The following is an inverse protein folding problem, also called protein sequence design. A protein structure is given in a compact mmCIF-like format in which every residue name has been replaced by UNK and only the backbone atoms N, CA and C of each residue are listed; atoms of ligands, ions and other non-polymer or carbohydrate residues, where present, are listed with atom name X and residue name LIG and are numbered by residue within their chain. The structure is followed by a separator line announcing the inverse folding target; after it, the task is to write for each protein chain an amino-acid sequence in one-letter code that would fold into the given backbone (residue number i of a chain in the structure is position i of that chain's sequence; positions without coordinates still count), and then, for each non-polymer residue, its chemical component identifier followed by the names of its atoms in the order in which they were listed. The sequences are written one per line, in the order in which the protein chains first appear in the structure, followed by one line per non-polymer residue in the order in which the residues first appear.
data_IF_452601952888
#
_entry.id   IF_452601952888
#
_cell.length_a   1.000
_cell.length_b   1.000
_cell.length_c   1.000
_cell.angle_alpha   90.00
_cell.angle_beta   90.00
_cell.angle_gamma   90.00
#
_symmetry.space_group_name_H-M   'P 1'
#
loop_
_entity.id
_entity.type
_entity.pdbx_description
1 polymer ?
#
# COMPACT_ATOMS: atom_id res chain seq x y z
N UNK A 1 4.68 -9.21 5.64
CA UNK A 1 4.92 -9.67 4.31
C UNK A 1 3.67 -10.29 3.64
N UNK A 2 3.57 -9.61 2.26
CA UNK A 2 1.85 -11.08 1.88
C UNK A 2 2.68 -11.74 1.23
N UNK A 3 1.58 -13.11 0.82
CA UNK A 3 2.00 -14.28 0.64
C UNK A 3 2.82 -14.06 -0.94
N UNK A 4 3.54 -14.31 -1.71
CA UNK A 4 4.17 -14.42 -2.82
C UNK A 4 3.10 -15.01 -4.19
N UNK A 5 2.58 -16.07 -3.81
CA UNK A 5 0.76 -16.59 -4.57
C UNK A 5 -0.14 -15.22 -4.91
N UNK A 6 -0.22 -14.67 -3.82
CA UNK A 6 -1.25 -13.35 -3.54
C UNK A 6 -0.45 -12.33 -3.86
N UNK A 7 0.59 -11.68 -4.19
CA UNK A 7 1.45 -10.92 -4.25
C UNK A 7 1.29 -10.92 -5.96
N UNK A 8 2.08 -11.54 -6.29
CA UNK A 8 2.67 -11.82 -7.98
C UNK A 8 1.64 -11.57 -8.70
N UNK A 9 0.16 -12.29 -8.57
CA UNK A 9 -0.46 -12.10 -9.65
C UNK A 9 -1.05 -10.07 -9.55
N UNK A 10 -0.54 -9.45 -8.63
CA UNK A 10 -0.94 -7.82 -8.24
C UNK A 10 0.38 -7.25 -9.56
N UNK A 11 1.44 -7.51 -9.14
CA UNK A 11 2.57 -7.14 -9.70
C UNK A 11 2.49 -7.83 -11.92
N UNK A 12 1.88 -8.70 -12.04
CA UNK A 12 1.42 -9.07 -13.46
C UNK A 12 0.69 -7.83 -13.83
N UNK A 13 -0.50 -7.90 -13.36
CA UNK A 13 -2.18 -7.34 -13.47
C UNK A 13 -1.16 -5.51 -13.26
N UNK A 14 -0.35 -5.12 -12.36
CA UNK A 14 -0.39 -3.14 -12.10
C UNK A 14 1.46 -3.12 -12.09
N UNK A 15 1.88 -4.07 -12.19
CA UNK A 15 3.20 -3.72 -12.09
C UNK A 15 3.99 -3.67 -13.38
N UNK A 16 5.29 -3.98 -13.76
CA UNK A 16 6.35 -3.99 -12.71
C UNK A 16 6.54 -2.90 -11.95
N UNK A 17 6.28 -3.26 -10.51
CA UNK A 17 6.73 -2.28 -9.30
C UNK A 17 7.73 -2.34 -9.09
N UNK A 18 8.58 -0.72 -8.64
CA UNK A 18 9.59 -0.58 -9.28
C UNK A 18 10.45 -0.40 -7.73
N UNK A 19 9.56 0.17 -7.23
CA UNK A 19 9.80 -0.01 -5.59
C UNK A 19 9.33 -0.78 -4.90
N UNK A 20 9.54 -1.05 -3.51
CA UNK A 20 8.97 -1.43 -2.13
C UNK A 20 9.36 -0.24 -0.97
N UNK A 21 8.07 0.53 -0.29
CA UNK A 21 7.88 1.77 -0.05
C UNK A 21 8.48 1.52 1.47
N UNK A 22 8.16 0.17 2.04
CA UNK A 22 7.88 -0.51 3.48
C UNK A 22 8.99 -1.72 3.70
N UNK A 23 10.32 -1.41 3.45
CA UNK A 23 11.34 -2.59 3.87
C UNK A 23 12.06 -2.87 4.72
N UNK A 24 12.28 -3.57 5.49
CA UNK A 24 12.84 -4.35 6.98
C UNK A 24 14.47 -4.27 6.34
N UNK A 25 15.54 -3.38 7.22
CA UNK A 25 16.77 -3.20 7.10
C UNK A 25 17.48 -4.26 6.07
N UNK A 26 16.86 -5.49 6.19
CA UNK A 26 17.38 -6.22 6.33
C UNK A 26 16.88 -6.99 4.43
N UNK A 27 16.18 -6.40 4.08
CA UNK A 27 15.61 -6.62 2.87
C UNK A 27 14.62 -7.50 2.32
N UNK A 28 14.59 -8.82 3.81
CA UNK A 28 13.93 -9.87 3.52
C UNK A 28 12.55 -10.01 2.92
N UNK A 29 12.24 -8.51 3.43
CA UNK A 29 10.31 -8.71 3.29
C UNK A 29 10.22 -7.82 1.76
N UNK A 30 10.77 -7.64 1.07
CA UNK A 30 10.89 -6.78 -0.21
C UNK A 30 10.62 -7.70 -1.28
N UNK A 31 9.48 -7.54 -1.70
CA UNK A 31 8.93 -7.76 -3.53
C UNK A 31 9.95 -7.19 -4.48
N UNK A 32 10.32 -6.09 -4.42
CA UNK A 32 10.82 -5.13 -5.33
C UNK A 32 12.42 -5.26 -5.59
N UNK A 33 13.32 -5.74 -6.25
CA UNK A 33 14.57 -5.31 -6.71
C UNK A 33 14.75 -3.66 -5.92
N UNK A 34 14.44 -2.68 -6.08
CA UNK A 34 14.69 -1.50 -5.13
C UNK A 34 13.62 -1.17 -4.10
N UNK A 35 13.77 -1.19 -2.61
CA UNK A 35 13.07 -1.32 -1.46
C UNK A 35 13.56 -0.16 -0.39
N UNK A 36 12.66 0.92 -0.09
CA UNK A 36 13.16 2.11 1.13
C UNK A 36 12.65 1.19 2.56
N UNK A 37 14.04 1.49 3.03
CA UNK A 37 14.26 1.10 4.40
C UNK A 37 13.09 2.10 5.50
N UNK A 38 14.09 2.12 6.87
CA UNK A 38 13.66 2.88 7.86
C UNK A 38 14.55 4.07 7.61
N UNK A 39 15.77 4.00 6.78
CA UNK A 39 16.83 4.78 6.08
C UNK A 39 16.61 5.79 5.56
N UNK A 40 15.67 5.06 4.22
CA UNK A 40 15.59 5.95 3.05
C UNK A 40 13.52 5.82 3.07
N UNK A 41 13.16 7.45 4.54
CA UNK A 41 12.40 7.05 4.83
C UNK A 41 10.91 7.40 3.52
N UNK A 42 10.33 6.39 3.51
CA UNK A 42 9.09 6.67 2.81
C UNK A 42 7.92 7.73 2.65
N UNK A 43 8.02 8.57 4.27
CA UNK A 43 7.41 9.96 4.22
C UNK A 43 8.13 10.78 3.67
N UNK A 44 9.41 10.30 3.59
CA UNK A 44 9.61 11.78 2.84
C UNK A 44 10.25 11.51 1.15
N UNK A 45 10.78 10.31 0.94
CA UNK A 45 10.86 9.86 -0.53
C UNK A 45 10.24 9.81 -1.25
N UNK A 46 10.80 10.66 -2.74
CA UNK A 46 10.19 10.89 -3.99
C UNK A 46 9.32 9.73 -4.58
N UNK A 47 8.45 9.54 -4.83
CA UNK A 47 7.80 8.73 -5.57
C UNK A 47 7.64 9.08 -7.27
N UNK A 48 7.83 9.95 -7.28
CA UNK A 48 7.38 10.56 -8.80
C UNK A 48 8.63 9.83 -9.62
N UNK A 49 7.62 9.23 -10.82
CA UNK A 49 7.90 8.38 -11.98
C UNK A 49 8.67 7.10 -11.20
N UNK A 50 8.02 6.49 -10.23
CA UNK A 50 7.85 5.32 -9.70
C UNK A 50 5.95 4.53 -9.29
N UNK A 51 6.24 3.20 -9.66
CA UNK A 51 5.40 2.32 -9.48
C UNK A 51 5.44 1.59 -8.00
N UNK A 52 5.15 2.28 -7.01
CA UNK A 52 5.54 1.77 -5.65
C UNK A 52 4.16 0.49 -5.42
N UNK A 53 4.87 -0.61 -4.14
CA UNK A 53 4.33 -1.14 -3.69
C UNK A 53 4.38 -1.09 -2.27
N UNK A 54 3.15 -1.19 -1.73
CA UNK A 54 3.85 -1.18 -0.31
C UNK A 54 2.56 -1.69 0.70
N UNK A 55 3.22 -2.62 1.69
CA UNK A 55 2.68 -3.18 2.92
C UNK A 55 2.92 -2.54 3.82
N UNK A 56 2.10 -1.32 4.35
CA UNK A 56 2.14 -0.20 4.67
C UNK A 56 2.43 -0.38 6.57
N UNK A 57 3.08 0.14 7.17
CA UNK A 57 2.95 -0.05 8.29
C UNK A 57 2.06 1.13 9.22
N UNK A 58 0.87 0.56 10.13
CA UNK A 58 0.33 1.43 10.73
C UNK A 58 0.40 2.48 11.13
N UNK A 59 1.33 2.62 11.97
CA UNK A 59 2.15 4.09 12.74
C UNK A 59 2.22 5.38 11.35
N UNK A 60 2.45 4.89 10.53
CA UNK A 60 3.41 5.54 9.25
C UNK A 60 2.43 5.45 7.77
N UNK A 61 1.39 4.76 7.95
CA UNK A 61 0.27 4.94 6.85
C UNK A 61 -0.23 5.77 6.15
N UNK A 62 -0.52 7.19 7.28
CA UNK A 62 -0.84 8.52 6.90
C UNK A 62 -0.32 9.50 6.07
N UNK A 63 0.81 9.50 6.64
CA UNK A 63 1.88 10.16 5.96
C UNK A 63 2.90 9.77 5.47
N UNK A 64 2.58 8.31 4.35
CA UNK A 64 3.47 7.87 3.57
C UNK A 64 2.51 7.74 2.41
N UNK A 65 1.52 7.88 2.56
CA UNK A 65 0.06 8.40 1.64
C UNK A 65 0.32 9.85 1.58
N UNK A 66 0.16 10.53 2.10
CA UNK A 66 0.05 12.43 2.17
C UNK A 66 1.67 12.28 1.29
N UNK A 67 2.64 11.39 1.57
CA UNK A 67 3.99 12.08 0.28
C UNK A 67 3.61 11.19 -0.61
N UNK A 68 3.08 10.14 -0.66
CA UNK A 68 2.70 9.38 -2.00
C UNK A 68 1.80 10.63 -2.69
N UNK A 69 1.06 11.22 -2.30
CA UNK A 69 0.08 12.18 -2.73
C UNK A 69 0.04 13.27 -3.43
N UNK A 70 1.36 13.70 -2.34
CA UNK A 70 2.21 15.43 -2.56
C UNK A 70 2.89 15.11 -4.06
N UNK A 71 4.14 13.88 -3.94
CA UNK A 71 4.51 13.30 -5.20
C UNK A 71 3.65 12.83 -6.61
N UNK A 72 2.72 12.96 -6.50
CA UNK A 72 1.78 12.40 -7.43
C UNK A 72 1.33 13.67 -8.16
N UNK A 73 0.68 14.48 -7.22
CA UNK A 73 -0.12 15.98 -7.92
C UNK A 73 1.65 16.56 -8.67
N UNK A 74 2.32 16.74 -8.65
CA UNK A 74 3.37 16.74 -9.14
C UNK A 74 3.91 16.45 -10.14
N UNK A 75 3.92 14.87 -10.33
CA UNK A 75 4.06 13.87 -11.27
C UNK A 75 3.40 13.40 -11.77
N UNK A 76 1.75 13.42 -12.14
CA UNK A 76 0.59 12.76 -12.10
C UNK A 76 1.14 11.27 -12.98
N UNK A 77 1.29 11.35 -14.52
CA UNK A 77 1.90 10.86 -15.43
C UNK A 77 3.35 9.79 -14.80
N UNK A 78 3.17 8.41 -15.08
CA UNK A 78 4.40 8.24 -14.31
C UNK A 78 4.31 7.36 -13.21
N UNK A 79 3.18 8.11 -12.28
CA UNK A 79 3.48 8.16 -11.00
C UNK A 79 2.53 7.13 -10.07
N UNK A 80 2.46 6.57 -9.49
CA UNK A 80 1.85 5.08 -9.40
C UNK A 80 2.13 4.52 -8.11
N UNK A 81 1.36 4.23 -7.51
CA UNK A 81 1.48 3.59 -5.84
C UNK A 81 0.05 1.91 -5.94
N UNK A 82 0.70 1.14 -5.28
CA UNK A 82 -0.27 -0.20 -5.11
C UNK A 82 -0.23 -0.23 -3.24
N UNK A 83 -0.80 0.08 -2.80
CA UNK A 83 -0.89 0.49 -1.38
C UNK A 83 -1.78 -1.51 -0.46
N UNK A 84 -1.17 -2.59 0.07
CA UNK A 84 -1.61 -3.16 1.28
C UNK A 84 -2.24 -2.71 2.26
N UNK A 85 -3.55 -2.07 2.63
CA UNK A 85 -4.48 -1.76 3.80
C UNK A 85 -4.89 -2.28 4.51
N UNK A 86 -5.43 -2.28 5.62
CA UNK A 86 -6.04 -2.63 6.67
C UNK A 86 -7.74 -2.23 6.27
N UNK A 87 -8.67 -3.12 5.81
CA UNK A 87 -10.10 -2.25 6.53
C UNK A 87 -10.17 -1.77 7.54
N UNK A 88 -10.29 -0.57 7.73
CA UNK A 88 -10.64 0.00 9.43
C UNK A 88 -11.44 1.21 8.84
N UNK A 89 -12.57 1.25 9.09
CA UNK A 89 -13.10 2.53 8.98
C UNK A 89 -13.03 3.65 10.37
N UNK A 90 -12.86 4.30 10.24
CA UNK A 90 -12.65 5.80 10.89
C UNK A 90 -11.23 5.77 11.75
N UNK A 91 -10.14 4.93 10.89
CA UNK A 91 -8.73 4.99 10.52
C UNK A 91 -8.24 6.49 9.96
N UNK A 92 -7.76 7.38 9.85
CA UNK A 92 -7.58 8.37 9.22
C UNK A 92 -6.91 7.92 7.99
N UNK A 93 -5.54 7.24 8.11
CA UNK A 93 -5.09 6.67 6.38
C UNK A 93 -6.47 5.71 5.95
N UNK A 94 -7.41 4.80 6.43
CA UNK A 94 -7.72 4.42 5.38
C UNK A 94 -9.19 5.60 5.61
N UNK A 95 -9.65 6.15 6.00
CA UNK A 95 -10.33 7.29 5.74
C UNK A 95 -9.90 8.23 4.34
N UNK A 96 -8.59 8.99 4.31
CA UNK A 96 -7.96 9.58 3.30
C UNK A 96 -7.61 8.28 1.86
N UNK A 97 -7.93 7.72 1.92
CA UNK A 97 -7.43 6.46 0.50
C UNK A 97 -8.91 6.35 0.40
N UNK A 98 -9.90 5.88 1.17
CA UNK A 98 -11.21 5.44 0.82
C UNK A 98 -12.07 7.09 0.38
N UNK A 99 -11.87 8.75 0.92
CA UNK A 99 -12.56 9.75 0.53
C UNK A 99 -11.97 10.48 -1.05
N UNK A 100 -10.79 9.12 -1.47
CA UNK A 100 -10.36 10.17 -2.80
C UNK A 100 -10.66 8.72 -4.10
N UNK A 101 -11.71 8.47 -4.05
CA UNK A 101 -12.15 7.45 -5.72
C UNK A 101 -11.41 7.89 -6.29
N UNK A 102 -11.71 9.27 -6.78
CA UNK A 102 -10.50 9.20 -8.32
C UNK A 102 -9.34 9.45 -8.76
N UNK A 103 -8.49 8.96 -6.87
CA UNK A 103 -7.11 8.66 -6.83
C UNK A 103 -7.17 7.27 -6.76
N UNK A 104 -7.88 6.73 -6.03
CA UNK A 104 -7.37 5.26 -5.47
C UNK A 104 -8.65 4.74 -5.88
N UNK A 105 -8.27 3.43 -7.10
CA UNK A 105 -9.30 2.26 -6.57
C UNK A 105 -8.84 1.20 -5.42
N UNK A 106 -10.59 0.37 -5.20
CA UNK A 106 -9.45 -0.87 -5.09
C UNK A 106 -9.76 -2.32 -5.87
N UNK A 107 -8.13 -2.55 -5.62
CA UNK A 107 -8.31 -3.48 -7.19
C UNK A 107 -8.53 -4.65 -5.99
N UNK A 108 -8.28 -5.22 -4.93
CA UNK A 108 -8.67 -6.61 -4.35
C UNK A 108 -9.10 -6.25 -2.78
N UNK A 109 -9.75 -7.15 -2.67
CA UNK A 109 -10.03 -7.36 -1.06
C UNK A 109 -10.24 -8.78 -0.94
N UNK A 110 -9.53 -8.88 0.67
CA UNK A 110 -10.05 -10.52 1.29
C UNK A 110 -10.58 -10.25 2.56
N UNK A 111 -11.33 -11.26 2.78
CA UNK A 111 -12.50 -10.82 3.85
C UNK A 111 -11.43 -11.03 5.77
N UNK A 112 -12.34 -10.48 6.81
CA UNK A 112 -11.46 -11.74 7.85
C UNK A 112 -11.69 -12.85 8.35
N UNK A 113 -10.26 -13.47 9.07
CA UNK A 113 -9.92 -14.64 8.97
C UNK A 113 -9.12 -15.13 7.23
N UNK A 114 -8.62 -14.26 6.69
CA UNK A 114 -7.88 -14.72 5.58
C UNK A 114 -6.07 -15.06 6.23
N UNK A 115 -5.65 -15.78 5.14
CA UNK A 115 -4.00 -16.15 5.46
C UNK A 115 -3.07 -15.60 4.67
N UNK A 116 -3.19 -14.15 4.69
CA UNK A 116 -2.73 -13.09 3.75
C UNK A 116 -0.83 -13.18 3.99
N UNK A 117 -0.07 -13.55 5.45
CA UNK A 117 0.40 -13.09 6.00
C UNK A 117 1.78 -14.00 6.14
N UNK A 118 2.99 -13.95 5.74
CA UNK A 118 4.52 -14.90 6.51
C UNK A 118 4.77 -13.70 7.20
N UNK A 119 5.92 -14.42 7.76
CA UNK A 119 7.09 -13.61 8.74
C UNK A 119 8.57 -14.68 8.48
N UNK A 120 9.40 -14.57 8.62
CA UNK A 120 10.59 -15.00 9.30
C UNK A 120 9.88 -15.84 10.15
N UNK A 121 10.91 -16.99 9.96
CA UNK A 121 10.82 -18.35 11.01
C UNK A 121 12.07 -17.79 12.28
N UNK A 122 10.91 -17.44 13.89
CA UNK A 122 11.75 -16.80 14.53
C UNK A 122 12.86 -18.01 15.29
N UNK A 123 12.76 -19.60 14.96
CA UNK A 123 13.91 -21.17 14.50
C UNK A 123 14.66 -20.78 13.38
N UNK A 124 14.41 -19.78 12.49
CA UNK A 124 15.56 -19.94 11.36
C UNK A 124 14.62 -21.32 10.16
N UNK A 125 15.35 -20.92 9.34
CA UNK A 125 14.99 -21.81 8.27
C UNK A 125 13.83 -21.66 7.32
N UNK A 126 13.33 -20.19 6.98
CA UNK A 126 12.54 -19.71 5.77
C UNK A 126 11.43 -18.48 5.98
N UNK A 127 10.60 -18.54 6.01
CA UNK A 127 9.26 -18.05 6.55
C UNK A 127 8.00 -18.87 7.19
N UNK A 128 7.48 -18.59 7.99
CA UNK A 128 5.84 -19.13 8.59
C UNK A 128 4.88 -18.11 8.30
N UNK A 129 4.10 -18.77 8.31
CA UNK A 129 2.22 -18.63 7.83
C UNK A 129 2.03 -17.61 9.64
N UNK A 130 1.84 -16.12 9.36
CA UNK A 130 1.64 -15.21 10.70
C UNK A 130 0.06 -15.69 11.06
N UNK A 131 -0.49 -16.65 10.53
CA UNK A 131 -2.22 -16.86 10.89
C UNK A 131 -2.99 -16.24 9.82
N UNK A 132 -3.94 -16.17 10.27
CA UNK A 132 -5.29 -15.26 9.64
C UNK A 132 -5.30 -13.99 10.41
N UNK A 133 -5.85 -13.41 9.56
CA UNK A 133 -6.29 -11.81 9.99
C UNK A 133 -7.72 -11.86 10.40
N UNK A 134 -7.37 -10.77 11.88
CA UNK A 134 -8.85 -10.25 12.61
C UNK A 134 -9.96 -9.29 11.78
N UNK A 135 -9.54 -8.67 10.32
CA UNK A 135 -9.74 -7.61 9.86
C UNK A 135 -9.77 -7.86 8.68
N UNK A 136 -10.54 -7.71 7.55
CA UNK A 136 -10.34 -7.52 5.97
C UNK A 136 -9.54 -6.78 5.81
N UNK A 137 -8.63 -7.15 5.01
CA UNK A 137 -7.58 -6.46 4.12
C UNK A 137 -8.12 -5.65 2.70
N UNK A 138 -7.35 -4.99 2.13
CA UNK A 138 -7.78 -4.17 1.02
C UNK A 138 -6.69 -4.01 0.16
N UNK A 139 -6.30 -3.92 -0.85
CA UNK A 139 -5.36 -3.27 -1.74
C UNK A 139 -5.52 -2.80 -2.76
N UNK A 140 -5.59 -1.10 -2.65
CA UNK A 140 -5.93 0.21 -3.58
C UNK A 140 -4.56 0.15 -4.28
N UNK A 141 -5.05 0.67 -5.65
CA UNK A 141 -4.03 1.05 -6.62
C UNK A 141 -4.68 2.78 -7.14
N UNK A 142 -3.59 3.65 -6.96
CA UNK A 142 -3.36 4.90 -7.77
C UNK A 142 -2.84 4.57 -9.13
N UNK A 143 -3.40 4.70 -10.36
CA UNK A 143 -2.83 4.50 -12.14
C UNK A 143 -1.58 5.63 -12.45
N UNK A 144 -0.65 5.44 -13.45
CA UNK A 144 0.22 6.22 -13.56
C UNK A 144 0.15 7.01 -14.93
N UNK A 145 -1.82 7.64 -14.37
CA UNK A 145 -2.09 8.35 -15.38
C UNK A 145 -2.70 9.73 -14.45
N UNK A 146 -3.17 10.63 -15.59
CA UNK A 146 -4.20 11.40 -14.60
C UNK A 146 -5.31 11.28 -13.99
N UNK A 147 -5.07 11.73 -12.67
CA UNK A 147 -6.66 11.30 -11.64
C UNK A 147 -7.54 12.07 -11.40
N UNK A 148 -8.57 12.50 -10.73
CA UNK A 148 -9.02 13.49 -10.06
C UNK A 148 -9.37 13.57 -9.04
N UNK A 149 -9.01 14.79 -8.48
CA UNK A 149 -8.97 15.09 -7.36
C UNK A 149 -10.04 15.71 -6.49
N UNK A 150 -11.03 15.14 -7.19
CA UNK A 150 -12.40 15.56 -6.58
C UNK A 150 -12.65 15.32 -4.91
N UNK A 151 -12.26 15.46 -4.36
CA UNK A 151 -13.10 14.98 -2.77
C UNK A 151 -14.31 14.77 -2.71
N UNK A 152 -14.71 13.73 -2.64
CA UNK A 152 -16.33 13.41 -2.31
C UNK A 152 -16.38 14.53 -1.22
N UNK A 153 -17.22 15.03 -1.39
CA UNK A 153 -18.07 15.87 -0.43
C UNK A 153 -18.59 14.48 0.20
N UNK A 154 -18.49 14.21 1.29
CA UNK A 154 -19.34 12.81 2.31
C UNK A 154 -20.44 13.78 2.72
N UNK A 155 -21.35 13.59 1.95
CA UNK A 155 -22.66 14.00 2.08
C UNK A 155 -22.80 13.14 2.79
N UNK A 156 -23.42 13.97 4.13
CA UNK A 156 -23.98 13.52 5.34
C UNK A 156 -23.23 13.26 6.51
N UNK A 157 -23.52 14.56 7.67
CA UNK A 157 -25.12 14.54 8.02
C UNK A 157 -25.26 15.80 8.60
N UNK A 158 -27.01 16.36 8.06
CA UNK A 158 -27.31 17.27 8.51
C UNK A 158 -28.46 16.46 9.31
N UNK A 159 -28.25 17.39 10.70
CA UNK A 159 -29.33 16.29 11.54
C UNK A 159 -29.31 17.15 12.64
#
# INVERSE_FOLDING_TARGET
MLIPTLWHPLDVQLGPFTVDCCVSENGTNSFCRVGWTKEDDARIMDFSGHNAWGNLPFSDFIDIVRNFLRCKRRAQRGTSATFLVPWWPGNPGFELVVSLPGVFRIVRRWERNSALFTAPSPEGGGRTFWGTTDWPVIVVHCPPCEVSWTDTELTGVTG
#
